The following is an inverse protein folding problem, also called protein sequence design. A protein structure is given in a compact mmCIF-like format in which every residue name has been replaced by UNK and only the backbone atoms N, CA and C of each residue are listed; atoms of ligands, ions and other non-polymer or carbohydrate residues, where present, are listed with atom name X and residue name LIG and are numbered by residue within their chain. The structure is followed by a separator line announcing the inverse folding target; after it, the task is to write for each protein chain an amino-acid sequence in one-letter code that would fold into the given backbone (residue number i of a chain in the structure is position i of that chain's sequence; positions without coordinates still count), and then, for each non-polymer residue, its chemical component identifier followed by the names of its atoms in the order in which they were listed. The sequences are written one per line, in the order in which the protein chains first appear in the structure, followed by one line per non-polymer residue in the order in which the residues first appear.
data_IF_161812402146
#
_entry.id   IF_161812402146
#
_cell.length_a   1.000
_cell.length_b   1.000
_cell.length_c   1.000
_cell.angle_alpha   90.00
_cell.angle_beta   90.00
_cell.angle_gamma   90.00
#
_symmetry.space_group_name_H-M   'P 1'
#
loop_
_entity.id
_entity.type
_entity.pdbx_description
1 polymer ?
#
# COMPACT_ATOMS: atom_id res chain seq x y z
N UNK A 1 39.93 21.86 6.99
CA UNK A 1 38.09 21.70 8.17
C UNK A 1 37.66 21.61 6.32
N UNK A 2 36.56 20.65 6.18
CA UNK A 2 35.90 20.76 5.31
C UNK A 2 35.10 19.30 5.29
N UNK A 3 34.38 19.14 6.65
CA UNK A 3 33.16 17.88 6.48
C UNK A 3 32.40 18.43 5.37
N UNK A 4 32.29 17.72 4.11
CA UNK A 4 31.08 17.33 3.53
C UNK A 4 29.95 16.61 4.20
N UNK A 5 29.17 17.31 4.97
CA UNK A 5 28.12 16.84 5.38
C UNK A 5 27.35 15.74 3.82
N UNK A 6 27.62 15.09 3.58
CA UNK A 6 25.95 14.03 2.44
C UNK A 6 24.98 14.34 3.57
N UNK A 7 23.91 15.03 3.70
CA UNK A 7 22.47 15.23 3.91
C UNK A 7 22.08 13.75 2.90
N UNK A 8 22.27 12.69 3.80
CA UNK A 8 21.52 11.24 3.24
C UNK A 8 20.14 12.21 3.26
N UNK A 9 19.62 12.29 2.35
CA UNK A 9 18.13 12.78 1.84
C UNK A 9 17.51 11.57 1.86
N UNK A 10 17.25 11.29 3.31
CA UNK A 10 16.55 10.79 3.61
C UNK A 10 15.11 10.79 3.50
N UNK A 11 14.72 10.56 1.83
CA UNK A 11 13.62 10.88 1.07
C UNK A 11 13.38 9.63 0.05
N UNK A 12 12.62 8.69 0.63
CA UNK A 12 12.24 7.28 -0.35
C UNK A 12 11.56 8.28 -1.38
N UNK A 13 10.70 6.91 -1.85
CA UNK A 13 9.62 7.40 -2.80
C UNK A 13 8.56 8.14 -2.13
N UNK A 14 8.29 9.46 -2.96
CA UNK A 14 6.83 10.07 -2.37
C UNK A 14 5.37 9.49 -2.52
N UNK A 15 5.61 8.66 -3.54
CA UNK A 15 4.16 7.92 -4.25
C UNK A 15 4.98 6.33 -4.68
N UNK A 16 4.27 5.35 -4.84
CA UNK A 16 4.42 3.98 -5.51
C UNK A 16 3.59 3.95 -5.82
N UNK A 17 4.32 3.71 -7.03
CA UNK A 17 3.50 2.98 -8.42
C UNK A 17 2.61 1.27 -8.61
N UNK A 18 1.74 1.39 -8.73
CA UNK A 18 1.29 -0.18 -8.12
C UNK A 18 0.62 -0.75 -9.32
N UNK A 19 0.08 -1.81 -9.26
CA UNK A 19 -0.57 -2.81 -10.27
C UNK A 19 -1.72 -3.15 -9.50
N UNK A 20 -3.23 -2.43 -9.76
CA UNK A 20 -4.34 -3.30 -8.90
C UNK A 20 -4.93 -4.39 -10.20
N UNK A 21 -5.05 -5.69 -9.07
CA UNK A 21 -4.83 -7.13 -10.00
C UNK A 21 -6.06 -7.55 -9.43
N UNK A 22 -6.95 -7.84 -10.83
CA UNK A 22 -8.27 -8.40 -10.52
C UNK A 22 -8.30 -9.67 -10.89
N UNK A 23 -9.18 -10.86 -10.85
CA UNK A 23 -9.98 -11.78 -11.62
C UNK A 23 -10.66 -11.36 -12.88
N UNK A 24 -10.35 -11.81 -13.71
CA UNK A 24 -11.12 -11.41 -15.09
C UNK A 24 -11.83 -12.39 -15.36
N UNK A 25 -11.85 -13.51 -14.95
CA UNK A 25 -12.86 -14.75 -14.52
C UNK A 25 -12.15 -15.58 -15.70
N UNK A 26 -12.46 -16.80 -16.42
CA UNK A 26 -11.83 -17.79 -17.06
C UNK A 26 -10.27 -18.14 -16.95
N UNK A 27 -9.65 -17.49 -16.03
CA UNK A 27 -8.27 -17.39 -15.62
C UNK A 27 -7.64 -16.70 -16.30
N UNK A 28 -7.72 -15.63 -16.27
CA UNK A 28 -7.66 -14.48 -16.77
C UNK A 28 -7.15 -13.29 -15.38
N UNK A 29 -6.05 -12.82 -15.58
CA UNK A 29 -6.09 -11.55 -14.55
C UNK A 29 -6.23 -10.30 -15.72
N UNK A 30 -6.67 -9.37 -15.02
CA UNK A 30 -6.71 -7.57 -15.27
C UNK A 30 -5.71 -7.25 -14.65
N UNK A 31 -4.90 -5.97 -15.00
CA UNK A 31 -4.17 -5.26 -14.79
C UNK A 31 -4.53 -3.91 -15.13
N UNK A 32 -4.67 -2.88 -14.11
CA UNK A 32 -4.89 -1.44 -13.76
C UNK A 32 -3.88 -0.95 -12.85
N UNK A 33 -3.26 0.36 -13.63
CA UNK A 33 -2.39 1.53 -13.11
C UNK A 33 -3.11 1.75 -11.76
N UNK A 34 -2.48 1.81 -10.44
CA UNK A 34 -2.59 2.49 -9.40
C UNK A 34 -1.55 3.12 -8.34
N UNK A 35 -1.58 3.86 -7.89
CA UNK A 35 -0.63 4.47 -6.97
C UNK A 35 -0.94 4.78 -5.39
N UNK A 36 -0.01 4.62 -5.40
CA UNK A 36 -0.12 4.73 -3.10
C UNK A 36 0.83 6.10 -2.91
N UNK A 37 0.11 6.85 -2.55
CA UNK A 37 0.79 8.34 -2.28
C UNK A 37 1.18 8.20 -0.87
N UNK A 38 2.40 7.52 -0.78
CA UNK A 38 2.89 7.89 0.83
C UNK A 38 3.33 9.39 1.38
N UNK A 39 3.61 10.49 0.69
CA UNK A 39 3.92 11.66 1.49
C UNK A 39 3.21 12.66 0.59
N UNK A 40 2.52 13.58 0.97
CA UNK A 40 1.63 14.96 0.75
C UNK A 40 3.20 15.94 0.66
N UNK A 41 3.16 16.93 0.37
CA UNK A 41 3.84 18.25 1.04
C UNK A 41 2.64 19.02 1.34
N UNK A 42 2.98 19.94 1.48
CA UNK A 42 1.60 21.48 1.54
C UNK A 42 1.29 21.13 0.54
N UNK A 43 -0.45 20.85 0.70
CA UNK A 43 -1.23 21.31 -0.66
C UNK A 43 -1.79 19.82 -0.96
N UNK A 44 -2.77 20.07 -2.09
CA UNK A 44 -3.40 19.10 -2.32
C UNK A 44 -2.68 18.11 -3.29
N UNK A 45 -3.15 16.80 -3.10
CA UNK A 45 -2.22 15.92 -4.14
C UNK A 45 -2.38 16.10 -5.65
N UNK A 46 -1.28 15.73 -5.83
CA UNK A 46 -0.67 16.34 -7.47
C UNK A 46 -2.19 15.25 -8.39
N UNK A 47 -2.88 15.84 -8.90
CA UNK A 47 -3.82 15.40 -10.13
C UNK A 47 -3.00 14.58 -10.86
N UNK A 48 -3.68 13.02 -10.76
CA UNK A 48 -3.50 12.05 -11.71
C UNK A 48 -4.75 11.71 -12.82
N UNK A 49 -4.82 12.29 -14.00
CA UNK A 49 -6.00 11.75 -14.91
C UNK A 49 -5.67 10.66 -15.86
N UNK A 50 -4.46 10.00 -15.44
CA UNK A 50 -4.37 8.12 -15.89
C UNK A 50 -4.79 7.55 -15.23
N UNK A 51 -5.27 7.47 -13.86
CA UNK A 51 -5.73 6.54 -12.96
C UNK A 51 -6.83 6.86 -12.49
N UNK A 52 -7.83 5.55 -12.63
CA UNK A 52 -8.99 6.00 -11.72
C UNK A 52 -8.43 6.53 -10.65
N UNK A 53 -9.26 7.55 -10.10
CA UNK A 53 -9.65 8.00 -8.88
C UNK A 53 -9.76 7.23 -7.90
N UNK A 54 -10.25 6.07 -7.61
CA UNK A 54 -10.22 5.14 -6.78
C UNK A 54 -8.66 3.90 -6.32
N UNK A 55 -8.22 4.20 -7.42
CA UNK A 55 -6.67 3.35 -7.17
C UNK A 55 -5.51 4.11 -7.15
N UNK A 56 -5.87 5.68 -6.61
CA UNK A 56 -4.49 7.06 -6.54
C UNK A 56 -5.21 6.91 -4.92
N UNK A 57 -4.85 6.16 -4.24
CA UNK A 57 -4.65 5.85 -2.42
C UNK A 57 -3.72 7.06 -1.68
N UNK A 58 -4.38 7.66 -1.14
CA UNK A 58 -3.44 8.70 0.17
C UNK A 58 -3.55 7.77 0.88
N UNK A 59 -1.89 7.34 1.61
CA UNK A 59 -1.79 6.22 2.63
C UNK A 59 -1.99 6.98 3.81
N UNK A 60 -2.56 6.79 4.93
CA UNK A 60 -2.97 6.88 6.22
C UNK A 60 -2.45 5.52 7.18
N UNK A 61 -1.44 5.67 7.41
CA UNK A 61 -0.50 4.74 8.72
C UNK A 61 -0.51 5.05 9.81
N UNK A 62 -1.46 4.68 10.52
CA UNK A 62 -1.55 5.07 12.09
C UNK A 62 -0.18 4.04 12.80
N UNK A 63 0.13 3.02 12.46
CA UNK A 63 1.22 2.38 12.62
C UNK A 63 2.40 2.71 12.87
N UNK A 64 2.50 3.89 11.79
CA UNK A 64 3.57 4.16 10.85
C UNK A 64 4.71 3.35 10.28
N UNK A 65 4.42 2.00 10.34
CA UNK A 65 5.23 1.01 9.77
C UNK A 65 5.75 1.04 8.44
N UNK A 66 4.59 1.35 7.85
CA UNK A 66 4.78 1.38 6.30
C UNK A 66 5.44 2.78 5.67
N UNK A 67 5.18 3.76 6.09
CA UNK A 67 5.83 5.34 6.21
C UNK A 67 7.50 5.05 6.73
N UNK A 68 7.34 4.45 7.70
CA UNK A 68 9.11 4.40 8.34
C UNK A 68 9.86 3.45 7.11
N UNK A 69 9.47 2.38 7.17
CA UNK A 69 10.29 1.45 5.57
C UNK A 69 10.42 2.86 4.23
N UNK A 70 9.34 3.01 3.85
CA UNK A 70 9.92 3.95 2.50
C UNK A 70 10.69 5.00 3.18
N UNK A 71 10.49 5.45 4.09
CA UNK A 71 11.10 6.41 4.81
C UNK A 71 12.95 6.62 4.35
N UNK A 72 13.36 5.05 4.79
CA UNK A 72 14.53 4.19 4.50
C UNK A 72 15.27 3.94 3.78
N UNK A 73 13.94 4.09 2.80
CA UNK A 73 14.21 3.32 0.99
C UNK A 73 15.73 4.05 0.48
N UNK A 74 16.42 3.67 0.27
CA UNK A 74 17.87 3.88 -0.27
C UNK A 74 18.00 5.02 -1.61
N UNK A 75 18.01 6.17 -1.40
CA UNK A 75 18.02 7.22 -2.08
C UNK A 75 19.57 6.29 -3.63
N UNK A 76 18.61 6.70 -4.84
CA UNK A 76 18.56 6.43 -6.01
C UNK A 76 18.38 4.69 -6.08
N UNK A 77 17.95 3.65 -5.67
CA UNK A 77 17.28 2.48 -5.86
C UNK A 77 16.27 2.67 -6.98
N UNK A 78 16.12 1.60 -7.46
CA UNK A 78 14.90 1.64 -8.67
C UNK A 78 13.64 1.90 -7.65
N UNK A 79 12.59 1.80 -8.38
CA UNK A 79 11.25 1.94 -7.85
C UNK A 79 10.47 0.41 -7.62
N UNK A 80 10.28 0.17 -6.31
CA UNK A 80 9.81 -0.97 -5.78
C UNK A 80 8.68 -1.39 -6.51
N UNK A 81 9.07 -3.15 -7.24
CA UNK A 81 7.46 -3.23 -7.63
C UNK A 81 6.38 -3.66 -6.29
N UNK A 82 5.38 -2.85 -6.85
CA UNK A 82 3.76 -2.83 -6.18
C UNK A 82 2.92 -3.42 -6.78
N UNK A 83 2.26 -4.66 -6.50
CA UNK A 83 1.23 -5.11 -6.31
C UNK A 83 -0.03 -4.92 -5.46
N UNK A 84 -1.52 -4.55 -5.75
CA UNK A 84 -2.61 -4.35 -5.18
C UNK A 84 -3.87 -5.26 -5.28
N UNK A 85 -4.26 -5.72 -4.63
CA UNK A 85 -5.74 -6.75 -4.78
C UNK A 85 -6.78 -6.31 -3.77
N UNK A 86 -7.98 -7.15 -4.31
CA UNK A 86 -9.28 -6.94 -3.15
C UNK A 86 -8.69 -7.65 -1.91
N UNK A 87 -8.59 -7.72 -0.74
CA UNK A 87 -8.33 -8.15 0.18
C UNK A 87 -9.91 -8.53 1.11
N UNK A 88 -10.50 -9.77 1.15
CA UNK A 88 -11.44 -10.24 2.24
C UNK A 88 -11.24 -11.05 3.35
N UNK A 89 -11.27 -10.29 4.78
CA UNK A 89 -11.02 -10.72 5.62
C UNK A 89 -12.04 -12.12 6.01
N UNK A 90 -11.28 -13.23 6.13
CA UNK A 90 -11.62 -14.19 6.12
C UNK A 90 -10.78 -15.07 7.12
N UNK A 91 -11.42 -15.91 8.09
CA UNK A 91 -10.39 -16.73 9.02
C UNK A 91 -9.97 -17.75 8.70
N UNK A 92 -8.35 -17.93 9.04
CA UNK A 92 -7.03 -18.38 8.95
C UNK A 92 -7.96 -20.15 8.35
N UNK A 93 -7.39 -20.70 7.59
CA UNK A 93 -7.51 -22.05 7.08
C UNK A 93 -7.00 -23.58 8.00
N UNK A 94 -5.31 -22.74 8.59
CA UNK A 94 -5.19 -23.44 9.04
C UNK A 94 -5.39 -23.90 10.79
N UNK A 95 -5.32 -24.89 11.06
CA UNK A 95 -6.04 -25.61 12.11
C UNK A 95 -5.56 -24.97 13.47
N UNK A 96 -4.65 -24.76 13.79
CA UNK A 96 -3.50 -24.16 14.41
C UNK A 96 -4.34 -22.75 14.98
N UNK A 97 -4.71 -21.52 13.73
CA UNK A 97 -4.99 -20.26 14.07
C UNK A 97 -6.26 -20.62 14.48
N UNK A 98 -6.87 -21.20 14.69
CA UNK A 98 -9.18 -21.43 14.69
C UNK A 98 -9.04 -20.45 16.40
N UNK A 99 -7.51 -20.62 17.17
CA UNK A 99 -7.85 -20.04 18.98
C UNK A 99 -7.58 -18.45 18.90
N UNK A 100 -7.88 -17.65 17.51
CA UNK A 100 -7.44 -16.59 17.04
C UNK A 100 -8.99 -15.69 17.00
N UNK A 101 -9.48 -16.59 16.68
CA UNK A 101 -10.98 -16.46 16.94
C UNK A 101 -12.16 -17.13 17.16
N UNK A 102 -12.11 -17.09 18.44
CA UNK A 102 -12.96 -17.96 19.83
C UNK A 102 -14.52 -18.00 19.28
N UNK A 103 -14.96 -16.72 18.75
CA UNK A 103 -16.33 -16.31 18.05
C UNK A 103 -16.77 -16.83 16.33
N UNK A 104 -18.29 -17.33 16.62
CA UNK A 104 -18.35 -18.23 15.12
C UNK A 104 -18.99 -17.06 14.32
N UNK A 105 -19.00 -15.53 14.19
CA UNK A 105 -19.39 -14.45 13.44
C UNK A 105 -18.33 -14.07 13.68
N UNK A 106 -18.52 -12.90 12.00
CA UNK A 106 -17.67 -11.88 11.78
C UNK A 106 -18.07 -10.59 12.45
N UNK A 107 -16.47 -10.33 12.88
CA UNK A 107 -16.97 -8.54 13.66
C UNK A 107 -17.43 -7.78 12.68
N UNK A 108 -18.25 -6.98 13.37
CA UNK A 108 -18.90 -6.10 12.07
C UNK A 108 -17.70 -4.40 12.14
N UNK A 109 -17.06 -4.87 12.89
CA UNK A 109 -15.51 -3.81 12.59
C UNK A 109 -14.70 -3.91 11.19
N UNK A 110 -14.97 -4.62 10.77
CA UNK A 110 -14.47 -5.27 9.48
C UNK A 110 -15.08 -5.36 8.58
N UNK A 111 -16.12 -4.43 8.31
CA UNK A 111 -17.16 -4.27 7.21
C UNK A 111 -15.93 -2.80 6.45
N UNK A 112 -16.96 -3.06 5.24
CA UNK A 112 -16.02 -2.46 3.94
C UNK A 112 -15.45 -2.65 3.07
N UNK A 113 -14.51 -1.96 2.20
CA UNK A 113 -13.48 -2.85 0.89
C UNK A 113 -12.42 -2.52 1.62
N UNK A 114 -11.50 -3.62 1.55
CA UNK A 114 -10.25 -3.56 2.20
C UNK A 114 -9.34 -4.25 1.11
N UNK A 115 -7.62 -3.63 0.77
CA UNK A 115 -7.09 -3.85 -0.13
C UNK A 115 -5.79 -4.64 0.43
N UNK A 116 -5.12 -5.04 -0.21
CA UNK A 116 -3.61 -5.53 0.31
C UNK A 116 -2.71 -5.43 -0.83
#
# INVERSE_FOLDING_TARGET
VGKGLATCVLAGPAAIECWFVEDAGQGGLAKKPATLLLRQGPGEPPSRPDLDPQLYLKVDDPAGALLAAFKRYPAGAPAPQCEMSRFVPFPASANWAKGLIPEQSCPRALDGDWLL
#
